data_IF_850174269300
#
_entry.id   IF_850174269300
#
_cell.length_a   1.000
_cell.length_b   1.000
_cell.length_c   1.000
_cell.angle_alpha   90.00
_cell.angle_beta   90.00
_cell.angle_gamma   90.00
#
_symmetry.space_group_name_H-M   'P 1'
#
loop_
_entity.id
_entity.type
_entity.pdbx_description
1 polymer ?
#
# COMPACT_ATOMS: atom_id res chain seq x y z
N UNK A 1 8.28 -23.99 6.89
CA UNK A 1 6.90 -23.63 6.59
C UNK A 1 6.18 -23.11 5.50
N UNK A 2 5.23 -23.24 5.64
CA UNK A 2 4.76 -22.05 4.60
C UNK A 2 5.24 -20.81 4.32
N UNK A 3 5.15 -19.67 3.05
CA UNK A 3 5.80 -18.41 3.28
C UNK A 3 4.71 -17.61 3.51
N UNK A 4 5.13 -16.42 4.34
CA UNK A 4 4.68 -15.73 5.17
C UNK A 4 4.59 -14.08 4.10
N UNK A 5 3.80 -14.12 3.59
CA UNK A 5 4.08 -12.70 2.91
C UNK A 5 2.84 -11.55 2.99
N UNK A 6 3.59 -10.36 3.29
CA UNK A 6 2.69 -9.60 3.21
C UNK A 6 2.47 -9.10 1.73
N UNK A 7 1.22 -7.95 2.06
CA UNK A 7 0.26 -7.68 0.86
C UNK A 7 0.08 -6.10 1.10
N UNK A 8 0.87 -4.84 0.43
CA UNK A 8 0.66 -3.53 0.94
C UNK A 8 0.41 -2.91 -0.44
N UNK A 9 -0.77 -3.18 -0.95
CA UNK A 9 -1.82 -2.19 -2.08
C UNK A 9 -1.78 -1.11 -1.62
N UNK A 10 -2.16 -0.17 -2.79
CA UNK A 10 -1.92 1.47 -2.37
C UNK A 10 -1.88 1.88 -3.83
N UNK A 11 -2.28 3.16 -3.57
CA UNK A 11 -2.27 4.15 -4.66
C UNK A 11 -1.47 4.45 -5.76
N UNK A 12 0.04 4.67 -4.12
CA UNK A 12 0.93 5.27 -4.46
C UNK A 12 1.40 6.32 -5.07
N UNK A 13 1.23 7.38 -4.61
CA UNK A 13 1.08 8.43 -5.77
C UNK A 13 1.42 10.08 -4.92
N UNK A 14 2.60 9.71 -4.35
CA UNK A 14 3.47 8.89 -4.66
C UNK A 14 3.55 7.80 -3.23
N UNK A 15 4.66 6.96 -3.57
CA UNK A 15 5.09 6.30 -2.35
C UNK A 15 5.78 7.12 -1.44
N UNK A 16 5.71 6.85 -0.02
CA UNK A 16 6.29 8.14 0.70
C UNK A 16 7.26 6.98 2.08
N UNK A 17 7.82 7.75 2.69
CA UNK A 17 8.71 7.29 3.92
C UNK A 17 7.48 6.02 5.18
N UNK A 18 5.87 6.61 5.18
CA UNK A 18 5.10 6.43 5.77
C UNK A 18 4.72 4.86 5.28
N UNK A 19 4.21 4.41 4.23
CA UNK A 19 4.11 3.49 3.72
C UNK A 19 5.25 2.53 4.16
N UNK A 20 6.45 2.49 4.10
CA UNK A 20 7.58 1.81 3.74
C UNK A 20 7.91 1.62 5.37
N UNK A 21 8.14 2.52 6.53
CA UNK A 21 6.99 2.36 7.71
C UNK A 21 6.08 1.39 8.37
N UNK A 22 5.14 1.11 7.44
CA UNK A 22 4.48 0.15 7.99
C UNK A 22 4.39 -0.87 7.28
N UNK A 23 5.27 -1.24 6.43
CA UNK A 23 5.53 -2.62 6.02
C UNK A 23 6.43 -2.87 6.53
N UNK A 24 7.46 -2.41 6.58
CA UNK A 24 8.65 -2.74 8.06
C UNK A 24 8.38 -3.29 9.30
N UNK A 25 7.25 -2.24 9.80
CA UNK A 25 6.66 -2.67 11.57
C UNK A 25 6.34 -4.11 11.12
N UNK A 26 4.91 -4.49 10.09
CA UNK A 26 4.35 -5.38 10.10
C UNK A 26 5.15 -6.41 9.65
N UNK A 27 6.00 -6.72 8.98
CA UNK A 27 6.90 -8.00 8.68
C UNK A 27 7.46 -8.17 9.88
N UNK A 28 8.12 -7.54 10.61
CA UNK A 28 8.78 -7.70 11.92
C UNK A 28 8.11 -8.23 13.12
N UNK A 29 6.64 -8.17 13.21
CA UNK A 29 5.68 -8.27 14.11
C UNK A 29 4.78 -9.25 13.65
N UNK A 30 4.94 -9.63 12.36
CA UNK A 30 4.00 -10.86 11.82
C UNK A 30 5.32 -12.15 11.56
N UNK A 31 6.32 -11.59 11.03
CA UNK A 31 7.84 -12.72 10.76
C UNK A 31 7.23 -12.95 9.67
N UNK A 32 7.13 -11.41 8.39
CA UNK A 32 7.10 -11.96 7.49
C UNK A 32 8.26 -12.00 6.70
N UNK A 33 8.17 -13.09 5.60
CA UNK A 33 9.51 -13.20 4.67
C UNK A 33 9.45 -12.06 3.16
N UNK A 34 8.81 -12.06 3.03
CA UNK A 34 8.34 -10.73 1.87
C UNK A 34 7.52 -9.75 1.83
N UNK A 35 7.23 -8.28 1.38
CA UNK A 35 6.16 -7.51 1.38
C UNK A 35 6.01 -7.54 -0.08
N UNK A 36 5.20 -7.91 -0.59
CA UNK A 36 4.72 -7.34 -2.13
C UNK A 36 4.12 -6.15 -1.94
N UNK A 37 4.71 -4.97 -2.68
CA UNK A 37 3.99 -3.72 -2.87
C UNK A 37 2.99 -3.55 -4.18
N UNK A 38 1.84 -3.72 -3.92
CA UNK A 38 1.06 -3.83 -5.33
C UNK A 38 0.45 -2.07 -5.28
N UNK A 39 0.82 -1.49 -6.13
CA UNK A 39 0.25 -0.59 -6.96
C UNK A 39 -1.46 -0.60 -7.12
N UNK A 40 -2.19 0.33 -6.96
CA UNK A 40 -3.32 -0.08 -7.96
C UNK A 40 -3.18 0.61 -9.55
N UNK A 41 -3.69 -0.45 -10.18
CA UNK A 41 -4.63 -0.08 -11.04
C UNK A 41 -5.04 1.31 -11.77
N UNK A 42 -6.53 0.79 -11.82
CA UNK A 42 -7.54 2.29 -12.08
C UNK A 42 -8.33 2.09 -10.43
N UNK A 43 -8.07 3.36 -9.63
CA UNK A 43 -8.66 2.83 -8.13
C UNK A 43 -9.85 3.29 -8.44
N UNK A 44 -10.86 2.57 -7.95
CA UNK A 44 -12.50 2.48 -7.81
C UNK A 44 -13.12 3.94 -7.42
N UNK A 45 -12.26 4.33 -6.27
CA UNK A 45 -12.86 5.35 -4.84
C UNK A 45 -12.02 6.51 -5.43
N UNK A 46 -11.23 6.84 -6.57
CA UNK A 46 -10.81 7.84 -6.77
C UNK A 46 -10.77 8.69 -8.22
N UNK A 47 -11.13 9.51 -8.24
CA UNK A 47 -11.83 10.33 -9.92
C UNK A 47 -9.80 10.67 -10.87
N UNK A 48 -8.61 10.69 -9.97
CA UNK A 48 -7.63 11.21 -10.79
C UNK A 48 -6.64 10.72 -10.06
N UNK A 49 -5.63 10.01 -10.89
CA UNK A 49 -4.59 9.85 -10.16
C UNK A 49 -3.24 9.71 -11.66
N UNK A 50 -1.89 9.80 -11.24
CA UNK A 50 -1.13 9.45 -12.18
C UNK A 50 -1.22 8.12 -12.85
N UNK A 51 -0.23 7.80 -13.97
CA UNK A 51 -0.25 7.12 -14.44
C UNK A 51 0.26 6.23 -13.51
N UNK A 52 -0.38 4.43 -13.73
CA UNK A 52 0.18 3.19 -13.26
C UNK A 52 1.64 3.16 -13.62
N UNK A 53 2.19 3.29 -14.42
CA UNK A 53 3.06 3.64 -14.67
C UNK A 53 4.48 3.96 -14.24
N UNK A 54 4.12 5.48 -14.34
CA UNK A 54 4.93 6.10 -13.04
C UNK A 54 4.85 5.76 -11.88
N UNK A 55 3.52 5.16 -10.99
CA UNK A 55 3.23 4.90 -9.66
C UNK A 55 4.13 3.66 -9.56
N UNK A 56 4.43 2.86 -10.55
CA UNK A 56 5.19 1.31 -10.42
C UNK A 56 6.32 1.97 -10.23
N UNK A 57 7.16 2.43 -11.05
CA UNK A 57 8.41 2.93 -11.31
C UNK A 57 8.74 3.67 -9.81
N UNK A 58 7.57 4.63 -9.40
CA UNK A 58 8.49 5.15 -7.76
C UNK A 58 8.80 4.37 -7.01
N UNK A 59 7.52 3.08 -6.63
CA UNK A 59 6.94 2.31 -5.83
C UNK A 59 8.49 1.12 -6.04
N UNK A 60 9.16 0.97 -7.29
CA UNK A 60 10.43 0.55 -7.62
C UNK A 60 11.59 0.86 -6.87
N UNK A 61 11.67 2.57 -6.89
CA UNK A 61 12.89 3.28 -6.93
C UNK A 61 12.53 3.09 -5.24
N UNK A 62 11.67 3.33 -4.42
CA UNK A 62 11.70 3.16 -3.07
C UNK A 62 11.78 2.26 -1.93
N UNK A 63 11.73 1.10 -2.93
CA UNK A 63 11.74 -0.48 -2.45
C UNK A 63 12.82 -1.18 -2.90
N UNK A 64 13.64 -0.75 -3.72
CA UNK A 64 14.71 -1.54 -4.38
C UNK A 64 15.81 -1.73 -3.48
N UNK A 65 16.09 -0.58 -2.53
CA UNK A 65 17.00 -1.14 -1.41
C UNK A 65 16.99 -2.15 0.00
N UNK A 66 16.11 -2.96 -0.05
CA UNK A 66 15.20 -3.16 0.83
C UNK A 66 15.15 -4.90 0.51
N UNK A 67 16.00 -6.06 0.89
CA UNK A 67 15.73 -7.39 0.48
C UNK A 67 14.41 -7.77 0.43
N UNK A 68 13.88 -7.42 1.31
CA UNK A 68 12.45 -8.78 1.42
C UNK A 68 10.95 -7.48 0.71
N UNK A 69 11.61 -6.53 0.28
CA UNK A 69 10.71 -5.73 -0.32
C UNK A 69 10.45 -5.97 -2.04
N UNK A 70 9.40 -6.55 -2.36
CA UNK A 70 9.37 -6.81 -3.85
C UNK A 70 8.08 -5.86 -4.62
N UNK A 71 7.48 -5.60 -5.60
CA UNK A 71 6.41 -4.97 -6.25
C UNK A 71 6.04 -5.84 -7.19
N UNK A 72 4.59 -5.90 -7.15
CA UNK A 72 3.90 -6.20 -8.11
C UNK A 72 2.82 -5.47 -9.44
N UNK A 73 3.28 -6.28 -10.67
CA UNK A 73 1.98 -4.99 -11.25
C UNK A 73 1.08 -5.89 -11.70
N UNK A 74 0.45 -7.01 -10.52
CA UNK A 74 -0.57 -7.53 -10.73
C UNK A 74 -2.15 -6.65 -11.16
N UNK A 75 -2.16 -5.81 -10.45
CA UNK A 75 -3.01 -4.88 -10.48
C UNK A 75 -3.06 -3.61 -11.78
N UNK A 76 -1.80 -2.93 -12.04
CA UNK A 76 -1.49 -2.32 -13.21
C UNK A 76 -2.12 -3.00 -14.66
N UNK A 77 -1.66 -4.69 -14.67
CA UNK A 77 -1.43 -4.76 -15.95
C UNK A 77 -3.36 -5.52 -16.30
N UNK A 78 -4.16 -5.47 -15.27
CA UNK A 78 -5.50 -6.11 -14.86
C UNK A 78 -6.19 -4.85 -15.77
N UNK A 79 -7.37 -5.43 -16.96
CA UNK A 79 -7.68 -4.29 -17.31
C UNK A 79 -9.11 -3.62 -15.79
N UNK A 80 -9.88 -2.44 -15.89
CA UNK A 80 -10.95 -2.20 -14.85
C UNK A 80 -10.19 -1.35 -14.00
N UNK A 81 -11.45 -1.63 -12.97
CA UNK A 81 -11.21 -0.63 -12.00
C UNK A 81 -10.80 -1.94 -10.79
N UNK A 82 -9.43 -1.80 -9.76
CA UNK A 82 -8.88 -2.27 -8.75
C UNK A 82 -9.94 -2.73 -7.54
N UNK A 83 -10.33 -3.91 -7.56
CA UNK A 83 -10.99 -4.46 -6.41
C UNK A 83 -9.70 -5.23 -5.30
N UNK A 84 -9.70 -5.30 -3.93
CA UNK A 84 -8.44 -6.20 -3.23
C UNK A 84 -9.20 -7.58 -3.55
N UNK A 85 -10.00 -7.65 -3.46
CA UNK A 85 -10.40 -9.49 -4.03
C UNK A 85 -9.66 -10.07 -4.92
N UNK A 86 -9.60 -9.31 -6.20
CA UNK A 86 -8.75 -9.94 -7.22
C UNK A 86 -7.68 -9.88 -7.11
N UNK A 87 -6.57 -8.53 -6.37
CA UNK A 87 -5.25 -8.64 -5.95
C UNK A 87 -5.15 -10.00 -5.36
N UNK A 88 -5.58 -10.26 -4.40
CA UNK A 88 -5.27 -11.22 -3.67
C UNK A 88 -5.38 -12.96 -3.81
N UNK A 89 -6.53 -13.08 -5.21
CA UNK A 89 -7.22 -14.16 -5.64
C UNK A 89 -5.74 -14.11 -6.87
N UNK A 90 -4.86 -13.20 -7.98
CA UNK A 90 -4.26 -13.19 -8.41
C UNK A 90 -3.16 -13.52 -7.40
N UNK A 91 -2.81 -12.60 -6.29
CA UNK A 91 -1.36 -13.61 -5.41
C UNK A 91 -1.29 -14.91 -5.76
N UNK A 92 -2.77 -15.17 -4.60
CA UNK A 92 -2.82 -16.54 -4.42
C UNK A 92 -2.64 -17.51 -5.24
N UNK A 93 -3.28 -17.04 -6.97
CA UNK A 93 -2.89 -18.40 -7.98
C UNK A 93 -1.35 -18.40 -8.28
N UNK A 94 -0.78 -16.88 -7.78
CA UNK A 94 0.96 -17.23 -8.02
C UNK A 94 1.94 -17.76 -7.22
N UNK A 95 1.33 -17.24 -6.02
CA UNK A 95 1.90 -18.46 -4.53
C UNK A 95 0.80 -19.38 -3.64
N UNK A 96 0.62 -20.00 -4.21
CA UNK A 96 -0.54 -21.12 -3.59
C UNK A 96 -0.06 -21.80 -2.66
N UNK A 97 0.81 -22.07 -1.85
CA UNK A 97 1.54 -22.28 -0.85
C UNK A 97 1.71 -21.23 0.35
N UNK A 98 1.44 -19.99 -0.15
CA UNK A 98 1.89 -18.92 1.03
C UNK A 98 0.23 -18.30 1.66
N UNK A 99 1.44 -18.06 2.97
CA UNK A 99 0.05 -17.47 3.90
C UNK A 99 -0.14 -16.06 3.61
N UNK A 100 -0.80 -15.09 3.32
CA UNK A 100 -1.04 -13.66 2.92
C UNK A 100 -1.79 -12.51 4.09
N UNK A 101 -0.74 -11.37 4.45
CA UNK A 101 -1.19 -10.55 5.38
C UNK A 101 -1.36 -9.18 4.88
N UNK A 102 -2.59 -9.11 4.23
CA UNK A 102 -3.48 -7.95 3.64
C UNK A 102 -2.69 -6.25 4.67
N UNK A 103 -2.14 -5.30 4.36
CA UNK A 103 -1.95 -4.56 5.28
C UNK A 103 -2.19 -3.66 4.69
N UNK A 104 -3.10 -2.69 5.44
CA UNK A 104 -4.19 -1.69 5.83
C UNK A 104 -4.16 -0.84 6.73
N UNK A 105 -4.50 0.80 6.39
CA UNK A 105 -4.57 1.44 7.44
C UNK A 105 -5.84 1.57 8.33
N UNK A 106 -5.77 2.12 9.68
CA UNK A 106 -7.05 1.76 10.25
C UNK A 106 -8.16 2.83 9.92
N UNK A 107 -8.01 3.55 8.97
CA UNK A 107 -9.11 4.45 8.53
C UNK A 107 -10.14 3.54 7.55
N UNK A 108 -9.21 2.50 6.55
CA UNK A 108 -9.49 1.71 5.55
C UNK A 108 -10.21 0.62 6.14
N UNK A 109 -10.06 0.18 7.53
CA UNK A 109 -10.24 -0.59 7.52
C UNK A 109 -11.79 -0.76 8.27
N UNK A 110 -12.28 -0.05 8.86
CA UNK A 110 -13.46 0.32 9.25
C UNK A 110 -14.76 0.24 8.19
N UNK A 111 -14.31 0.18 6.62
CA UNK A 111 -15.08 0.49 5.41
C UNK A 111 -14.80 -1.01 4.82
N UNK A 112 -14.26 -1.95 5.10
CA UNK A 112 -13.70 -3.16 4.33
C UNK A 112 -14.93 -4.26 4.64
N UNK A 113 -16.21 -4.20 5.18
CA UNK A 113 -17.62 -4.85 4.94
C UNK A 113 -18.09 -4.37 4.24
N UNK A 114 -17.61 -3.17 3.60
CA UNK A 114 -18.55 -3.04 1.96
C UNK A 114 -17.70 -3.02 1.07
N UNK A 115 -16.58 -3.64 0.99
CA UNK A 115 -15.78 -3.89 -0.16
C UNK A 115 -16.41 -5.35 -0.60
N UNK A 116 -16.37 -5.34 -2.19
CA UNK A 116 -16.56 -6.14 -3.05
C UNK A 116 -16.23 -7.94 -2.38
N UNK A 117 -16.92 -8.28 -2.34
CA UNK A 117 -16.71 -9.93 -1.91
C UNK A 117 -15.88 -10.24 -0.57
N UNK A 118 -16.54 -9.21 0.48
CA UNK A 118 -15.55 -9.07 1.82
C UNK A 118 -15.64 -10.50 2.61
N UNK A 119 -16.82 -11.01 2.38
CA UNK A 119 -16.62 -12.37 3.14
C UNK A 119 -15.58 -13.47 2.72
N UNK A 120 -14.98 -13.67 1.44
CA UNK A 120 -14.32 -14.42 0.44
C UNK A 120 -12.59 -13.63 1.02
N UNK A 121 -12.59 -12.33 1.55
CA UNK A 121 -11.50 -11.95 1.67
C UNK A 121 -10.94 -12.57 2.96
N UNK A 122 -11.51 -13.16 3.97
CA UNK A 122 -11.29 -13.39 4.83
C UNK A 122 -10.26 -14.99 4.95
N UNK A 123 -10.56 -15.11 3.86
CA UNK A 123 -10.06 -16.81 3.35
C UNK A 123 -9.12 -16.81 2.71
N UNK A 124 -8.43 -15.54 1.82
CA UNK A 124 -7.34 -15.62 1.31
C UNK A 124 -6.47 -14.41 2.02
N UNK A 125 -6.61 -13.81 3.34
CA UNK A 125 -5.54 -13.26 3.84
C UNK A 125 -5.92 -12.80 5.04
N UNK A 126 -4.77 -13.00 6.10
CA UNK A 126 -5.32 -12.26 7.78
C UNK A 126 -4.87 -11.14 7.38
N UNK A 127 -5.33 -9.95 7.60
CA UNK A 127 -5.68 -8.82 7.47
C UNK A 127 -4.86 -7.81 8.87
N UNK A 128 -4.08 -6.80 8.29
CA UNK A 128 -3.40 -6.27 9.74
C UNK A 128 -3.80 -4.66 9.39
N UNK A 129 -4.51 -4.37 10.15
CA UNK A 129 -4.84 -2.50 9.99
C UNK A 129 -3.22 -2.03 10.85
N UNK A 130 -2.77 -1.06 10.53
CA UNK A 130 -1.50 -0.30 11.21
C UNK A 130 -2.54 1.36 11.90
N UNK A 131 -1.65 1.60 13.08
CA UNK A 131 -2.29 3.29 13.21
C UNK A 131 -0.98 3.32 13.99
N UNK A 132 -1.28 4.98 13.69
CA UNK A 132 -0.49 5.85 14.53
C UNK A 132 -0.76 5.61 16.19
N UNK A 133 0.13 6.01 17.03
CA UNK A 133 0.31 6.36 18.50
C UNK A 133 -0.77 7.21 19.10
N UNK A 134 -1.80 6.93 19.94
CA UNK A 134 -2.68 7.23 20.73
C UNK A 134 -4.11 7.29 19.77
N UNK A 135 -3.80 6.75 18.46
CA UNK A 135 -5.49 6.55 17.47
C UNK A 135 -5.87 5.53 17.90
N UNK A 136 -7.35 5.33 18.49
CA UNK A 136 -8.19 4.35 18.70
C UNK A 136 -8.65 3.50 17.55
N UNK A 137 -8.69 2.38 17.42
CA UNK A 137 -8.87 1.48 16.27
C UNK A 137 -9.84 1.08 16.59
N UNK A 138 -11.14 0.81 16.01
CA UNK A 138 -12.43 0.21 16.06
C UNK A 138 -12.40 -1.04 15.28
N UNK A 139 -12.50 -2.41 16.11
CA UNK A 139 -12.94 -3.46 15.34
C UNK A 139 -14.36 -4.04 15.20
N UNK A 140 -15.34 -3.30 15.43
CA UNK A 140 -16.29 -3.89 15.21
C UNK A 140 -17.13 -4.13 14.28
N UNK A 141 -17.86 -5.27 14.47
CA UNK A 141 -18.09 -6.23 13.08
C UNK A 141 -17.34 -6.60 12.15
N UNK A 142 -15.61 -6.93 12.29
CA UNK A 142 -14.66 -7.57 11.96
C UNK A 142 -14.43 -8.91 12.62
N UNK A 143 -14.12 -9.74 12.05
CA UNK A 143 -13.81 -11.01 12.28
C UNK A 143 -12.35 -11.00 13.35
N UNK A 144 -12.44 -11.23 14.51
CA UNK A 144 -10.90 -11.13 15.46
C UNK A 144 -9.50 -12.08 14.89
N UNK A 145 -10.75 -12.84 14.35
CA UNK A 145 -9.49 -14.04 13.95
C UNK A 145 -8.18 -14.43 12.46
N UNK A 146 -9.38 -13.12 11.55
CA UNK A 146 -9.08 -12.37 10.36
C UNK A 146 -8.38 -10.84 10.25
N UNK A 147 -8.35 -10.41 11.49
CA UNK A 147 -8.04 -9.00 11.89
C UNK A 147 -7.37 -8.97 12.88
N UNK A 148 -6.38 -8.22 12.67
CA UNK A 148 -5.36 -7.78 13.55
C UNK A 148 -4.91 -6.33 13.55
N UNK A 149 -5.00 -5.58 14.99
CA UNK A 149 -4.67 -4.42 15.21
C UNK A 149 -3.12 -3.72 15.86
N UNK A 150 -2.35 -3.39 14.99
CA UNK A 150 -0.86 -2.76 15.00
C UNK A 150 -0.68 -1.41 15.02
N UNK A 151 -0.48 -1.11 16.28
CA UNK A 151 0.69 0.68 16.52
C UNK A 151 1.81 0.36 16.10
N UNK A 152 2.19 1.06 15.39
CA UNK A 152 3.26 1.58 14.63
C UNK A 152 3.79 2.86 14.66
N UNK A 153 5.10 2.98 14.46
CA UNK A 153 6.07 4.24 15.04
C UNK A 153 5.39 5.30 13.26
N UNK A 154 4.28 5.50 12.94
CA UNK A 154 3.98 6.03 11.87
C UNK A 154 4.40 7.83 11.91
N UNK A 155 4.66 7.96 10.44
CA UNK A 155 5.16 9.20 10.21
C UNK A 155 3.79 9.94 9.98
N UNK A 156 3.39 10.88 9.87
CA UNK A 156 1.95 12.04 9.59
C UNK A 156 2.50 12.37 7.86
N UNK A 157 2.74 11.78 6.81
CA UNK A 157 2.99 11.79 5.64
C UNK A 157 1.62 11.23 4.89
N UNK A 158 1.78 12.32 3.83
CA UNK A 158 0.27 11.58 3.05
C UNK A 158 0.61 11.52 1.46
N UNK A 159 0.16 10.99 0.92
CA UNK A 159 0.62 11.37 -0.51
C UNK A 159 -0.08 12.75 -1.42
N UNK A 160 -1.59 12.63 -0.59
CA UNK A 160 -2.11 14.20 -0.85
C UNK A 160 -0.86 15.37 -0.31
N UNK A 161 -0.36 15.47 0.52
CA UNK A 161 0.28 16.53 0.64
C UNK A 161 1.54 16.68 -0.22
N UNK A 162 2.51 15.45 -0.40
CA UNK A 162 3.16 15.84 -1.14
C UNK A 162 3.08 16.02 -2.61
N UNK A 163 1.76 15.57 -2.75
CA UNK A 163 1.26 16.17 -4.27
C UNK A 163 1.60 17.51 -4.30
N UNK A 164 0.47 18.08 -3.07
CA UNK A 164 0.65 19.55 -3.11
C UNK A 164 2.16 20.51 -2.94
N UNK A 165 2.57 19.66 -2.14
CA UNK A 165 4.01 20.55 -1.90
C UNK A 165 4.73 20.33 -3.43
N UNK A 166 5.13 19.77 -4.58
CA UNK A 166 5.48 19.53 -5.64
C UNK A 166 4.82 20.29 -6.51
N UNK A 167 3.41 20.78 -6.28
CA UNK A 167 2.93 21.68 -6.88
C UNK A 167 2.74 23.45 -6.64
N UNK A 168 3.02 23.45 -5.29
CA UNK A 168 3.72 24.46 -5.36
C UNK A 168 5.39 24.99 -5.57
N UNK A 169 6.00 23.98 -5.66
CA UNK A 169 7.46 24.35 -5.72
C UNK A 169 8.30 24.24 -4.56
N UNK A 170 7.51 23.31 -3.66
CA UNK A 170 8.36 22.83 -2.29
C UNK A 170 8.66 21.37 -2.32
N UNK A 171 9.62 21.43 -1.27
CA UNK A 171 10.42 20.12 -1.44
C UNK A 171 10.05 18.79 -0.72
N UNK A 172 10.18 17.54 -1.53
CA UNK A 172 9.88 16.66 -0.67
C UNK A 172 10.85 15.67 0.05
N UNK A 173 11.22 16.41 -0.37
CA UNK A 173 12.75 15.69 0.33
C UNK A 173 12.58 15.19 2.13
N UNK A 174 13.30 13.95 2.40
CA UNK A 174 12.91 12.87 3.12
C UNK A 174 11.46 12.40 3.62
N UNK A 175 10.38 13.19 2.93
CA UNK A 175 9.25 12.96 3.06
C UNK A 175 8.80 11.46 1.64
N UNK A 176 9.91 11.51 1.05
CA UNK A 176 10.02 10.47 0.10
C UNK A 176 11.37 9.75 -0.22
N UNK A 177 11.61 8.52 -0.69
CA UNK A 177 13.13 8.54 -0.59
C UNK A 177 13.83 9.36 -1.95
N UNK A 178 14.90 9.80 -1.91
CA UNK A 178 15.89 10.43 -2.75
C UNK A 178 15.36 9.89 -4.29
N UNK A 179 15.54 8.72 -4.86
CA UNK A 179 14.83 8.52 -6.05
C UNK A 179 14.12 9.04 -6.10
N UNK A 180 12.70 9.01 -5.32
CA UNK A 180 11.66 9.21 -5.45
C UNK A 180 11.27 10.27 -6.01
N UNK A 181 11.81 11.46 -5.18
CA UNK A 181 12.50 12.84 -5.47
C UNK A 181 12.78 13.21 -6.74
N UNK A 182 13.63 12.82 -7.08
CA UNK A 182 14.37 12.64 -8.31
C UNK A 182 13.56 12.45 -9.41
N UNK A 183 12.73 11.22 -9.76
CA UNK A 183 11.79 10.83 -10.32
C UNK A 183 10.84 11.93 -10.83
N UNK A 184 10.07 12.17 -9.69
CA UNK A 184 9.28 13.10 -9.84
C UNK A 184 10.07 14.50 -10.32
N UNK A 185 10.65 15.09 -10.23
CA UNK A 185 11.20 16.19 -10.84
C UNK A 185 11.66 15.69 -12.40
N UNK A 186 12.51 14.70 -12.42
CA UNK A 186 12.87 14.10 -14.09
C UNK A 186 11.28 14.36 -14.77
N UNK A 187 10.21 13.32 -14.33
CA UNK A 187 8.98 13.26 -15.47
C UNK A 187 7.80 14.55 -15.23
N UNK A 188 8.31 15.70 -14.39
CA UNK A 188 7.41 16.90 -14.42
C UNK A 188 6.19 16.03 -13.56
N UNK A 189 5.95 15.34 -12.64
CA UNK A 189 5.03 14.61 -12.16
C UNK A 189 4.31 16.26 -11.04
N UNK A 190 3.37 16.29 -10.93
CA UNK A 190 2.42 16.93 -9.91
C UNK A 190 2.42 18.53 -9.80
N UNK A 191 3.30 18.84 -10.92
CA UNK A 191 3.71 20.58 -11.26
C UNK A 191 2.44 20.99 -11.57
N UNK A 192 2.00 22.27 -11.00
CA UNK A 192 0.91 23.22 -11.18
C UNK A 192 0.85 23.57 -12.99
N UNK A 193 -0.49 23.44 -13.32
CA UNK A 193 -0.17 23.83 -15.20
C UNK A 193 -0.11 25.80 -14.83
N UNK A 194 1.05 26.02 -15.32
CA UNK A 194 1.51 27.65 -15.80
C UNK A 194 0.34 27.77 -16.69
#
# INVERSE_FOLDING_TARGET
RAPRIGVMGGTFDPIHHGHLVAASEVAQSFDLDEVIFVPTGTPWQKSFVSPGEHRYLMTVIATASNPMFTVSRVDIDRDGPTYTIDTLRDLKAQRPDANFFFITGADAIAQILSWRNHDELWELAHFVAVSRPGHTLSSAGLPSDDVSLLEIPALAISSTDCRARVGRGHPVWYLVPDGVVQYIAKHHLYRSKA
#
